data_IF_823249985705
#
_entry.id   IF_823249985705
#
_cell.length_a   1.000
_cell.length_b   1.000
_cell.length_c   1.000
_cell.angle_alpha   90.00
_cell.angle_beta   90.00
_cell.angle_gamma   90.00
#
_symmetry.space_group_name_H-M   'P 1'
#
loop_
_entity.id
_entity.type
_entity.pdbx_description
1 polymer ?
#
# COMPACT_ATOMS: atom_id res chain seq x y z
N UNK A 1 36.00 -3.62 -1.01
CA UNK A 1 34.37 -4.02 -1.08
C UNK A 1 33.57 -2.71 -1.02
N UNK A 2 32.51 -3.30 -1.72
CA UNK A 2 31.50 -2.16 -1.77
C UNK A 2 30.24 -2.45 -1.23
N UNK A 3 29.56 -1.42 -0.43
CA UNK A 3 28.11 -2.10 0.35
C UNK A 3 27.06 -1.82 -0.78
N UNK A 4 26.12 -2.84 -1.06
CA UNK A 4 24.63 -2.29 -1.44
C UNK A 4 23.78 -2.72 -0.69
N UNK A 5 22.42 -2.43 -1.93
CA UNK A 5 20.63 -2.61 -1.39
C UNK A 5 20.89 -3.82 -2.34
N UNK A 6 20.78 -5.19 -1.90
CA UNK A 6 19.91 -6.23 -2.89
C UNK A 6 18.52 -5.91 -2.69
N UNK A 7 17.78 -5.75 -3.84
CA UNK A 7 16.59 -5.74 -4.02
C UNK A 7 15.79 -6.58 -4.06
N UNK A 8 15.23 -7.51 -2.85
CA UNK A 8 14.11 -8.52 -3.44
C UNK A 8 12.45 -8.54 -3.71
N UNK A 9 12.27 -8.08 -5.05
CA UNK A 9 10.77 -8.06 -5.49
C UNK A 9 9.97 -9.17 -5.46
N UNK A 10 8.52 -9.05 -5.01
CA UNK A 10 7.77 -9.54 -4.13
C UNK A 10 7.31 -11.35 -5.07
N UNK A 11 7.55 -12.63 -4.71
CA UNK A 11 7.45 -13.67 -5.01
C UNK A 11 5.92 -13.94 -6.29
N UNK A 12 4.99 -12.85 -6.17
CA UNK A 12 3.74 -13.00 -6.85
C UNK A 12 4.33 -12.36 -8.45
N UNK A 13 5.76 -11.58 -8.00
CA UNK A 13 5.49 -11.08 -9.53
C UNK A 13 6.62 -11.86 -10.92
N UNK A 14 6.84 -12.91 -10.41
CA UNK A 14 7.25 -14.35 -10.64
C UNK A 14 6.04 -15.20 -11.09
N UNK A 15 5.18 -15.13 -10.79
CA UNK A 15 3.81 -15.95 -11.01
C UNK A 15 2.87 -15.22 -12.15
N UNK A 16 3.51 -14.35 -12.66
CA UNK A 16 3.40 -13.47 -13.80
C UNK A 16 3.69 -14.11 -15.43
N UNK A 17 4.41 -15.08 -15.10
CA UNK A 17 4.98 -15.45 -16.64
C UNK A 17 5.54 -14.53 -17.67
N UNK A 18 4.64 -15.09 -19.13
CA UNK A 18 4.88 -13.75 -19.93
C UNK A 18 5.20 -12.31 -19.69
N UNK A 19 4.46 -12.24 -18.57
CA UNK A 19 4.02 -10.36 -18.53
C UNK A 19 5.02 -10.13 -17.46
N UNK A 20 6.13 -11.09 -16.75
CA UNK A 20 6.79 -10.83 -15.61
C UNK A 20 7.80 -9.33 -16.18
N UNK A 21 8.14 -9.18 -17.11
CA UNK A 21 9.14 -7.88 -17.70
C UNK A 21 8.12 -6.55 -17.75
N UNK A 22 6.92 -6.75 -17.94
CA UNK A 22 5.99 -5.57 -17.71
C UNK A 22 5.85 -5.35 -16.21
N UNK A 23 5.99 -5.82 -14.91
CA UNK A 23 5.62 -5.41 -14.02
C UNK A 23 7.45 -5.50 -13.26
N UNK A 24 8.34 -5.97 -13.75
CA UNK A 24 9.80 -5.38 -13.37
C UNK A 24 10.28 -3.92 -13.73
N UNK A 25 9.59 -3.85 -14.76
CA UNK A 25 9.86 -2.55 -15.82
C UNK A 25 9.42 -1.08 -15.28
N UNK A 26 7.70 -1.93 -14.43
CA UNK A 26 7.16 -1.04 -13.73
C UNK A 26 7.64 -0.47 -12.34
N UNK A 27 8.06 -1.70 -11.89
CA UNK A 27 8.79 -1.47 -10.78
C UNK A 27 9.90 -0.69 -10.47
N UNK A 28 10.94 -0.81 -11.64
CA UNK A 28 12.30 -0.03 -11.93
C UNK A 28 11.81 1.52 -12.09
N UNK A 29 10.29 1.61 -12.44
CA UNK A 29 9.93 3.45 -12.54
C UNK A 29 9.69 3.77 -11.29
N UNK A 30 9.06 2.77 -10.73
CA UNK A 30 8.47 3.27 -9.00
C UNK A 30 9.64 3.79 -8.01
N UNK A 31 10.49 2.56 -8.39
CA UNK A 31 11.66 2.68 -7.59
C UNK A 31 12.57 4.28 -8.01
N UNK A 32 12.79 4.41 -9.02
CA UNK A 32 13.10 5.52 -9.97
C UNK A 32 12.64 6.79 -9.01
N UNK A 33 11.35 6.93 -9.31
CA UNK A 33 10.05 8.14 -9.03
C UNK A 33 10.90 8.08 -7.57
N UNK A 34 10.65 7.51 -6.80
CA UNK A 34 10.95 7.89 -5.29
C UNK A 34 12.61 8.01 -4.86
N UNK A 35 13.48 7.93 -5.56
CA UNK A 35 14.50 7.74 -5.19
C UNK A 35 15.24 9.06 -6.67
N UNK A 36 14.13 9.45 -7.11
CA UNK A 36 14.59 11.00 -7.71
C UNK A 36 15.27 12.35 -7.68
N UNK A 37 15.45 12.51 -5.98
CA UNK A 37 16.32 13.01 -5.40
C UNK A 37 17.51 12.37 -4.87
N UNK A 38 17.67 11.12 -5.07
CA UNK A 38 18.86 10.76 -4.03
C UNK A 38 19.58 10.51 -5.22
N UNK A 39 20.98 10.21 -4.76
CA UNK A 39 22.01 10.06 -5.79
C UNK A 39 22.01 8.31 -5.48
N UNK A 40 21.63 7.68 -6.65
CA UNK A 40 22.28 6.15 -6.53
C UNK A 40 23.11 5.74 -7.65
N UNK A 41 23.12 4.36 -7.55
CA UNK A 41 23.75 3.84 -8.87
C UNK A 41 23.03 2.58 -8.93
N UNK A 42 21.98 2.06 -9.94
CA UNK A 42 21.41 0.92 -10.42
C UNK A 42 22.27 0.04 -10.76
N UNK A 43 22.58 -0.99 -10.24
CA UNK A 43 23.34 -2.11 -10.78
C UNK A 43 22.19 -3.40 -10.90
N UNK A 44 22.63 -4.12 -12.19
CA UNK A 44 22.25 -5.74 -12.33
C UNK A 44 23.11 -6.63 -12.25
N UNK A 45 23.25 -7.55 -11.50
CA UNK A 45 23.79 -8.57 -11.79
C UNK A 45 23.31 -10.00 -11.72
N UNK A 46 23.18 -10.58 -13.47
CA UNK A 46 22.73 -11.56 -13.82
C UNK A 46 20.84 -11.96 -13.01
N UNK A 47 19.88 -11.33 -13.57
CA UNK A 47 18.88 -10.91 -12.82
C UNK A 47 18.38 -10.57 -11.61
N UNK A 48 19.28 -10.01 -10.59
CA UNK A 48 19.30 -9.38 -9.24
C UNK A 48 19.36 -7.92 -9.47
N UNK A 49 18.88 -7.51 -8.63
CA UNK A 49 18.75 -5.98 -8.23
C UNK A 49 19.74 -5.51 -7.46
N UNK A 50 20.59 -4.51 -7.57
CA UNK A 50 21.43 -3.87 -6.30
C UNK A 50 21.28 -2.19 -6.47
N UNK A 51 21.51 -1.26 -5.55
CA UNK A 51 21.59 -0.25 -5.22
C UNK A 51 22.52 0.29 -4.44
N UNK A 52 23.33 1.47 -4.96
CA UNK A 52 24.27 1.86 -4.72
C UNK A 52 24.66 3.01 -4.23
N UNK A 53 24.03 3.84 -2.89
CA UNK A 53 24.54 5.20 -2.81
C UNK A 53 25.43 5.55 -1.57
N UNK A 54 26.20 6.57 -1.64
CA UNK A 54 26.81 6.93 -0.22
C UNK A 54 25.78 7.22 1.08
N UNK A 55 24.47 7.74 0.89
CA UNK A 55 23.80 7.40 1.99
C UNK A 55 23.03 6.08 1.39
N UNK A 56 22.97 5.11 1.88
CA UNK A 56 22.27 3.66 1.98
C UNK A 56 21.05 3.86 3.17
N UNK A 57 21.39 4.46 3.77
CA UNK A 57 20.40 4.48 5.17
C UNK A 57 18.91 5.22 4.54
N UNK A 58 19.17 6.49 3.87
CA UNK A 58 18.13 7.18 3.37
C UNK A 58 17.49 6.34 2.13
N UNK A 59 18.08 5.81 0.94
CA UNK A 59 17.66 5.30 0.11
C UNK A 59 16.80 3.67 0.85
N UNK A 60 17.07 3.11 1.67
CA UNK A 60 16.99 2.15 2.02
C UNK A 60 15.24 2.41 3.03
N UNK A 61 15.30 3.63 3.56
CA UNK A 61 13.52 4.18 4.09
C UNK A 61 12.96 4.47 2.90
N UNK A 62 13.28 4.75 1.91
CA UNK A 62 12.84 5.12 1.00
C UNK A 62 12.05 3.87 -0.10
N UNK A 63 12.75 3.06 -0.16
CA UNK A 63 12.98 1.78 -1.63
C UNK A 63 11.86 1.16 -0.96
N UNK A 64 11.71 0.70 1.00
CA UNK A 64 10.80 0.00 1.67
C UNK A 64 9.61 0.15 1.81
N UNK A 65 9.35 1.65 1.04
CA UNK A 65 8.09 1.67 1.01
C UNK A 65 7.66 1.23 -0.44
N UNK A 66 8.05 1.21 -1.18
CA UNK A 66 7.72 0.78 -2.46
C UNK A 66 7.23 -0.49 -2.69
N UNK A 67 5.81 -0.83 -3.10
CA UNK A 67 4.87 -1.78 -3.53
C UNK A 67 5.11 -2.71 -4.59
N UNK A 68 5.52 -3.76 -4.70
CA UNK A 68 6.57 -4.94 -5.14
C UNK A 68 7.48 -5.29 -4.58
N UNK A 69 8.30 -4.69 -3.22
CA UNK A 69 9.47 -5.04 -3.23
C UNK A 69 8.83 -5.66 -1.34
N UNK A 70 9.69 -6.83 -1.47
CA UNK A 70 9.26 -7.84 -0.43
C UNK A 70 10.60 -7.68 0.68
N UNK A 71 11.84 -7.52 0.57
CA UNK A 71 12.91 -7.50 1.06
C UNK A 71 13.68 -6.42 0.35
N UNK A 72 14.40 -5.54 1.37
CA UNK A 72 15.44 -4.89 1.32
C UNK A 72 16.95 -5.62 1.88
N UNK A 73 17.64 -5.94 1.43
CA UNK A 73 18.85 -6.69 1.91
C UNK A 73 20.38 -5.32 2.13
N UNK A 74 20.97 -4.96 3.27
CA UNK A 74 22.03 -4.60 2.95
C UNK A 74 23.03 -5.83 2.33
N UNK A 75 24.02 -5.92 1.65
CA UNK A 75 24.66 -6.55 1.35
C UNK A 75 25.98 -6.08 1.06
N UNK A 76 27.18 -6.76 1.07
CA UNK A 76 28.69 -6.90 0.96
C UNK A 76 28.74 -7.36 -0.40
N UNK A 77 29.14 -6.62 -1.40
CA UNK A 77 30.39 -6.81 -3.09
C UNK A 77 32.11 -7.38 -2.64
N UNK A 78 31.84 -8.45 -2.88
CA UNK A 78 33.59 -9.00 -2.75
C UNK A 78 34.06 -9.60 -3.76
N UNK A 79 35.03 -9.76 -3.92
CA UNK A 79 35.45 -10.62 -5.25
C UNK A 79 35.32 -11.71 -5.13
N UNK A 80 34.73 -12.62 -6.46
CA UNK A 80 34.25 -14.05 -6.33
C UNK A 80 34.94 -15.04 -5.71
N UNK A 81 35.74 -15.30 -4.62
CA UNK A 81 36.30 -16.49 -4.26
C UNK A 81 36.31 -16.04 -2.75
N UNK A 82 36.29 -18.01 -2.79
CA UNK A 82 36.76 -18.58 -0.99
C UNK A 82 37.03 -17.92 -0.04
N UNK A 83 38.25 -17.37 -0.72
CA UNK A 83 39.10 -16.74 0.46
C UNK A 83 38.12 -14.97 0.84
N UNK A 84 37.17 -14.23 -0.17
CA UNK A 84 36.95 -12.90 -0.07
C UNK A 84 35.95 -13.28 0.86
N UNK A 85 35.08 -13.80 -0.12
CA UNK A 85 33.82 -14.71 0.86
C UNK A 85 34.00 -15.18 2.17
N UNK A 86 34.82 -16.18 2.93
CA UNK A 86 34.80 -16.34 4.03
C UNK A 86 35.04 -15.13 5.04
N UNK A 87 36.02 -14.27 4.59
CA UNK A 87 36.14 -13.29 5.22
C UNK A 87 35.31 -12.59 5.68
N UNK A 88 34.57 -11.98 4.63
CA UNK A 88 33.26 -11.40 4.57
C UNK A 88 32.21 -11.99 5.28
N UNK A 89 31.93 -13.04 5.19
CA UNK A 89 31.08 -14.32 6.01
C UNK A 89 31.42 -13.95 8.06
N UNK A 90 32.43 -14.10 8.27
CA UNK A 90 33.23 -14.00 9.84
C UNK A 90 32.66 -12.12 10.15
N UNK A 91 32.76 -11.31 9.65
CA UNK A 91 32.43 -10.26 10.04
C UNK A 91 31.27 -9.98 9.75
N UNK A 92 30.31 -10.76 9.50
CA UNK A 92 29.06 -10.46 9.40
C UNK A 92 28.54 -11.08 10.53
N UNK A 93 29.56 -12.07 11.01
CA UNK A 93 28.80 -12.96 12.11
C UNK A 93 29.42 -12.51 13.49
N UNK A 94 30.21 -11.46 13.57
CA UNK A 94 31.04 -10.81 14.35
C UNK A 94 29.80 -9.86 15.69
N UNK A 95 28.68 -9.71 14.84
CA UNK A 95 27.57 -8.88 15.57
C UNK A 95 26.57 -10.01 15.92
N UNK A 96 26.93 -11.33 16.11
CA UNK A 96 25.42 -12.00 16.21
C UNK A 96 25.53 -12.57 17.81
N UNK A 97 26.99 -12.32 18.45
CA UNK A 97 26.94 -12.87 20.06
C UNK A 97 26.29 -14.24 20.16
N UNK A 98 26.47 -14.83 21.33
CA UNK A 98 26.08 -16.44 21.32
C UNK A 98 24.51 -16.57 21.05
N UNK A 99 24.73 -17.47 19.31
CA UNK A 99 23.98 -18.05 18.79
C UNK A 99 23.84 -19.06 18.44
N UNK A 100 23.28 -19.65 17.33
CA UNK A 100 22.76 -20.38 16.53
C UNK A 100 22.82 -20.21 14.94
N UNK A 101 23.84 -20.83 14.01
CA UNK A 101 23.93 -19.79 12.67
C UNK A 101 23.83 -21.08 11.74
N UNK A 102 23.43 -20.89 10.29
CA UNK A 102 23.81 -20.94 9.36
C UNK A 102 24.02 -20.33 7.93
N UNK A 103 24.84 -20.88 7.66
CA UNK A 103 25.19 -20.47 5.85
C UNK A 103 24.59 -21.12 4.92
N UNK A 104 23.95 -20.02 4.43
CA UNK A 104 23.16 -20.14 3.14
C UNK A 104 24.03 -19.67 1.45
N UNK A 105 24.17 -20.62 0.87
CA UNK A 105 24.87 -20.09 -0.27
C UNK A 105 23.50 -20.66 -1.73
N UNK A 106 23.65 -19.30 -2.59
CA UNK A 106 23.00 -19.42 -3.70
C UNK A 106 24.28 -19.26 -4.87
N UNK A 107 24.20 -20.10 -5.69
CA UNK A 107 25.30 -19.80 -6.57
C UNK A 107 24.64 -20.10 -8.29
N UNK A 108 24.64 -18.60 -8.73
CA UNK A 108 23.93 -18.71 -10.37
C UNK A 108 25.42 -19.06 -11.11
N UNK A 109 26.69 -18.68 -11.28
CA UNK A 109 27.62 -18.84 -11.46
C UNK A 109 27.88 -20.19 -11.74
N UNK A 110 27.91 -20.97 -12.83
CA UNK A 110 27.75 -22.41 -13.33
C UNK A 110 29.39 -22.53 -12.88
N UNK A 111 30.43 -22.06 -13.55
CA UNK A 111 31.74 -21.79 -13.62
C UNK A 111 32.61 -22.03 -12.19
N UNK A 112 31.54 -21.36 -11.07
CA UNK A 112 32.33 -21.32 -9.76
C UNK A 112 32.82 -22.97 -9.11
N UNK A 113 34.09 -23.12 -8.76
CA UNK A 113 34.78 -24.35 -8.43
C UNK A 113 33.56 -25.64 -7.83
N UNK A 114 33.28 -25.03 -6.45
CA UNK A 114 32.25 -25.17 -5.28
C UNK A 114 30.78 -25.55 -5.76
N UNK A 115 30.10 -26.05 -5.46
CA UNK A 115 28.54 -26.81 -4.97
C UNK A 115 28.16 -25.69 -4.12
N UNK A 116 27.11 -25.44 -3.96
CA UNK A 116 26.19 -24.41 -3.09
C UNK A 116 26.91 -25.14 -1.19
N UNK A 117 26.36 -26.57 -1.58
CA UNK A 117 26.25 -27.41 0.03
C UNK A 117 27.46 -27.14 0.44
N UNK A 118 28.72 -27.76 -0.60
CA UNK A 118 30.19 -27.26 -0.40
C UNK A 118 30.60 -26.36 0.47
N UNK A 119 30.01 -24.81 -0.42
CA UNK A 119 30.40 -23.35 -0.12
C UNK A 119 30.11 -23.36 1.44
N UNK A 120 28.46 -23.73 1.50
CA UNK A 120 28.04 -23.41 3.01
C UNK A 120 28.86 -24.34 4.29
N UNK A 121 29.62 -25.41 3.93
CA UNK A 121 29.91 -25.82 4.85
C UNK A 121 31.08 -25.24 5.30
N UNK A 122 32.11 -25.32 4.14
CA UNK A 122 33.67 -24.34 4.57
C UNK A 122 33.15 -23.34 4.52
N UNK A 123 32.11 -21.96 4.42
CA UNK A 123 32.71 -20.89 4.84
C UNK A 123 31.46 -21.19 6.59
N UNK A 124 31.11 -22.04 7.06
CA UNK A 124 30.52 -22.04 8.13
C UNK A 124 31.76 -22.48 8.72
N UNK A 125 32.64 -23.44 8.67
CA UNK A 125 33.79 -24.12 9.41
C UNK A 125 34.55 -22.81 9.79
N UNK A 126 34.84 -21.71 8.56
CA UNK A 126 35.48 -20.66 9.18
C UNK A 126 35.21 -19.99 9.51
N UNK A 127 33.81 -19.42 9.58
CA UNK A 127 32.94 -18.57 10.32
C UNK A 127 33.03 -19.36 12.04
N UNK A 128 32.71 -20.90 12.49
CA UNK A 128 32.52 -21.59 13.57
C UNK A 128 34.13 -21.65 14.08
N UNK A 129 34.83 -21.25 13.34
CA UNK A 129 36.55 -21.35 13.94
C UNK A 129 36.86 -19.55 14.61
N UNK A 130 36.43 -18.65 13.79
CA UNK A 130 36.73 -17.79 13.60
C UNK A 130 35.90 -16.39 14.87
N UNK A 131 35.03 -16.98 15.15
CA UNK A 131 33.76 -16.06 15.99
C UNK A 131 33.45 -17.21 17.37
N UNK A 132 33.81 -16.68 18.21
CA UNK A 132 33.30 -17.70 19.62
C UNK A 132 31.80 -17.67 20.03
N UNK A 133 31.14 -18.26 20.68
CA UNK A 133 30.42 -18.33 20.76
C UNK A 133 28.98 -18.46 19.93
N UNK A 134 29.03 -19.14 19.00
CA UNK A 134 28.34 -19.60 17.57
C UNK A 134 28.54 -21.13 18.11
N UNK A 135 26.57 -21.62 17.39
CA UNK A 135 27.04 -22.88 16.96
C UNK A 135 26.25 -22.70 15.85
N UNK A 136 26.41 -23.80 15.08
CA UNK A 136 25.69 -24.63 13.85
C UNK A 136 24.58 -25.48 14.14
N UNK A 137 23.25 -25.00 13.56
CA UNK A 137 22.28 -25.48 13.40
C UNK A 137 21.47 -25.30 12.14
N UNK A 138 21.61 -26.14 11.51
CA UNK A 138 20.99 -26.64 9.72
C UNK A 138 19.71 -26.32 9.77
N UNK A 139 18.47 -26.75 11.18
CA UNK A 139 17.67 -27.07 10.94
C UNK A 139 16.77 -25.30 11.63
N UNK A 140 17.28 -25.12 12.55
CA UNK A 140 16.17 -24.03 13.25
C UNK A 140 17.62 -22.65 13.87
N UNK A 141 18.51 -22.27 12.75
CA UNK A 141 19.11 -21.10 13.30
C UNK A 141 18.57 -19.99 13.31
N UNK A 142 18.63 -19.50 14.43
CA UNK A 142 18.66 -17.95 14.76
C UNK A 142 18.71 -16.96 13.80
N UNK A 143 20.38 -17.29 13.24
CA UNK A 143 20.95 -16.12 12.23
C UNK A 143 21.51 -16.99 11.16
N UNK A 144 21.19 -16.50 9.94
CA UNK A 144 21.36 -16.70 8.18
C UNK A 144 22.68 -15.80 8.34
N UNK A 145 23.56 -16.24 7.04
CA UNK A 145 24.68 -15.79 6.61
C UNK A 145 24.33 -15.85 5.02
N UNK A 146 24.23 -15.21 4.06
CA UNK A 146 23.30 -15.14 2.82
C UNK A 146 24.72 -15.40 2.28
N UNK A 147 25.13 -15.71 1.18
CA UNK A 147 26.14 -15.94 0.27
C UNK A 147 25.66 -15.84 -1.46
N UNK A 148 25.91 -15.19 -2.01
CA UNK A 148 25.14 -15.02 -3.82
C UNK A 148 26.59 -14.90 -4.55
N UNK A 149 26.89 -16.16 -4.75
CA UNK A 149 27.80 -16.24 -6.33
C UNK A 149 27.32 -16.15 -7.63
N UNK A 150 27.92 -14.71 -7.73
CA UNK A 150 27.25 -14.08 -9.54
C UNK A 150 28.50 -13.80 -10.18
N UNK A 151 28.14 -13.05 -11.16
CA UNK A 151 29.53 -12.35 -11.09
C UNK A 151 30.51 -11.88 -10.81
N UNK A 152 30.07 -10.89 -9.37
CA UNK A 152 30.38 -11.24 -8.47
C UNK A 152 30.11 -11.93 -6.55
N UNK A 153 30.38 -11.63 -5.62
CA UNK A 153 29.95 -12.18 -4.69
C UNK A 153 29.37 -11.51 -3.72
N UNK A 154 28.13 -12.12 -2.89
CA UNK A 154 27.59 -10.75 -2.26
C UNK A 154 27.35 -11.66 -0.63
N UNK A 155 27.67 -11.13 0.27
CA UNK A 155 27.56 -11.83 1.98
C UNK A 155 26.92 -11.09 2.63
N UNK A 156 25.86 -11.41 3.47
CA UNK A 156 25.11 -10.66 4.50
C UNK A 156 24.16 -11.36 5.23
N UNK A 157 23.94 -10.77 6.35
CA UNK A 157 23.01 -11.18 7.40
C UNK A 157 21.74 -10.83 7.54
N UNK A 158 21.25 -9.48 7.39
CA UNK A 158 20.48 -8.46 7.91
C UNK A 158 19.87 -8.14 6.24
N UNK A 159 18.51 -8.68 7.03
CA UNK A 159 17.37 -8.11 5.80
C UNK A 159 16.42 -7.47 6.57
N UNK A 160 15.91 -6.24 5.82
CA UNK A 160 14.53 -5.28 6.18
C UNK A 160 13.53 -6.07 5.24
N UNK A 161 12.10 -6.04 6.47
CA UNK A 161 10.92 -6.48 5.64
C UNK A 161 10.05 -4.68 4.94
N UNK A 162 10.15 -4.86 3.81
CA UNK A 162 9.65 -4.46 2.66
C UNK A 162 7.68 -4.38 2.54
N UNK A 163 6.75 -3.20 2.04
CA UNK A 163 5.66 -3.47 2.07
C UNK A 163 5.28 -4.54 1.27
N UNK A 164 6.29 -5.19 0.18
CA UNK A 164 5.42 -5.93 -0.95
C UNK A 164 4.23 -5.83 -1.41
N UNK A 165 3.19 -6.95 -2.10
CA UNK A 165 2.10 -6.54 -2.88
C UNK A 165 2.68 -6.54 -4.31
N UNK A 166 2.30 -5.42 -5.31
CA UNK A 166 2.48 -5.66 -7.33
C UNK A 166 3.28 -4.33 -7.23
N UNK A 167 3.77 -4.36 -7.97
CA UNK A 167 4.26 -2.70 -8.39
C UNK A 167 2.90 -1.78 -8.54
N UNK A 168 2.76 -0.75 -7.74
CA UNK A 168 1.76 0.28 -8.48
C UNK A 168 1.32 0.83 -10.00
N UNK A 169 -0.12 0.90 -10.12
CA UNK A 169 -0.04 1.13 -11.49
C UNK A 169 0.03 -0.17 -12.46
N UNK A 170 -0.44 -1.18 -12.07
CA UNK A 170 0.15 -2.32 -12.92
C UNK A 170 -1.35 -2.98 -13.24
N UNK A 171 -2.16 -2.83 -12.03
CA UNK A 171 -3.61 -3.52 -12.46
C UNK A 171 -5.19 -2.12 -12.16
N UNK A 172 -4.79 -1.35 -13.56
CA UNK A 172 -5.61 -0.57 -13.28
C UNK A 172 -5.62 0.46 -12.58
N UNK A 173 -7.02 1.11 -12.30
CA UNK A 173 -7.21 2.47 -11.46
C UNK A 173 -8.95 2.59 -10.40
N UNK A 174 -8.60 2.90 -9.73
CA UNK A 174 -9.94 3.08 -8.67
C UNK A 174 -9.93 4.66 -8.02
N UNK A 175 -11.35 4.64 -7.71
CA UNK A 175 -11.74 5.93 -7.21
C UNK A 175 -11.82 5.68 -5.82
N UNK A 176 -11.03 6.07 -4.86
CA UNK A 176 -11.08 5.77 -3.37
C UNK A 176 -12.19 7.16 -3.19
N UNK A 177 -13.12 6.44 -2.15
CA UNK A 177 -13.64 7.36 -1.48
C UNK A 177 -12.90 7.78 -0.19
N UNK A 178 -12.32 8.71 0.11
CA UNK A 178 -11.36 9.38 0.89
C UNK A 178 -12.29 10.28 2.02
N UNK A 179 -12.29 9.71 3.09
CA UNK A 179 -13.29 10.57 4.43
C UNK A 179 -11.71 11.01 5.71
N UNK A 180 -12.38 11.69 6.47
CA UNK A 180 -11.28 12.13 7.60
C UNK A 180 -11.03 10.71 8.18
N UNK A 181 -11.66 9.30 8.07
CA UNK A 181 -11.66 8.35 8.87
C UNK A 181 -10.41 7.54 9.10
N UNK A 182 -10.31 6.45 9.79
CA UNK A 182 -9.26 5.56 9.70
C UNK A 182 -9.65 4.66 8.77
N UNK A 183 -10.60 4.29 8.24
CA UNK A 183 -10.57 3.01 7.47
C UNK A 183 -10.56 3.98 5.84
N UNK A 184 -10.99 4.28 5.56
CA UNK A 184 -10.48 5.18 3.52
C UNK A 184 -9.55 4.94 3.51
N UNK A 185 -7.87 5.53 4.31
CA UNK A 185 -6.91 5.43 3.89
C UNK A 185 -6.31 4.27 4.18
N UNK A 186 -6.68 3.23 5.09
CA UNK A 186 -6.15 1.82 4.95
C UNK A 186 -6.69 0.73 3.50
N UNK A 187 -7.73 1.34 3.28
CA UNK A 187 -8.32 0.60 1.98
C UNK A 187 -7.50 1.04 1.02
N UNK A 188 -7.81 2.32 1.04
CA UNK A 188 -6.40 2.98 -0.28
C UNK A 188 -5.26 2.11 -0.41
N UNK A 189 -4.43 1.90 1.00
CA UNK A 189 -3.31 1.72 1.22
C UNK A 189 -3.37 0.20 0.42
N UNK A 190 -4.06 -0.80 0.91
CA UNK A 190 -4.55 -1.87 0.29
C UNK A 190 -4.41 -2.48 -0.77
N UNK A 191 -5.22 -1.32 -1.45
CA UNK A 191 -5.69 -0.99 -3.05
C UNK A 191 -4.06 -0.98 -3.38
N UNK A 192 -3.49 -0.12 -3.06
CA UNK A 192 -2.28 0.31 -3.60
C UNK A 192 -1.26 -0.79 -3.86
N UNK A 193 -1.58 -1.63 -2.78
CA UNK A 193 -0.40 -2.22 -2.38
C UNK A 193 -0.77 -4.41 -3.21
N UNK A 194 -2.00 -3.86 -4.17
CA UNK A 194 -2.48 -4.99 -5.39
C UNK A 194 -1.93 -3.87 -6.79
N UNK A 195 -1.31 -3.29 -6.55
CA UNK A 195 -0.93 -2.35 -7.98
C UNK A 195 -1.89 -1.28 -8.34
N UNK A 196 -2.78 -1.23 -7.82
CA UNK A 196 -3.86 -0.08 -8.43
C UNK A 196 -3.93 1.12 -8.19
N UNK A 197 -3.72 2.12 -9.31
CA UNK A 197 -3.64 3.44 -9.17
C UNK A 197 -4.73 3.84 -8.38
N UNK A 198 -4.68 4.96 -7.17
CA UNK A 198 -5.70 6.02 -6.40
C UNK A 198 -5.68 7.20 -7.24
N UNK A 199 -6.92 7.48 -7.25
CA UNK A 199 -8.01 9.08 -7.06
C UNK A 199 -8.75 8.71 -6.18
N UNK A 200 -8.39 9.51 -5.32
CA UNK A 200 -9.35 10.01 -4.11
C UNK A 200 -10.73 10.97 -4.82
N UNK A 201 -11.59 10.66 -4.03
CA UNK A 201 -12.62 11.50 -3.66
C UNK A 201 -13.20 11.77 -2.27
N UNK A 202 -13.24 13.03 -2.00
CA UNK A 202 -13.82 13.39 -1.23
C UNK A 202 -15.12 14.09 -1.30
N UNK A 203 -16.11 14.13 0.03
CA UNK A 203 -17.35 14.84 0.03
C UNK A 203 -17.33 16.26 0.95
N UNK A 204 -17.05 17.31 0.80
CA UNK A 204 -17.20 18.30 1.83
C UNK A 204 -18.56 18.91 1.64
N UNK A 205 -19.12 19.26 2.69
CA UNK A 205 -20.35 19.83 2.80
C UNK A 205 -19.88 21.37 3.26
N UNK A 206 -19.58 22.42 3.24
CA UNK A 206 -19.29 23.73 3.34
C UNK A 206 -20.32 24.33 3.19
N UNK A 207 -21.24 24.94 4.94
CA UNK A 207 -20.29 25.42 5.73
C UNK A 207 -20.56 24.79 7.15
N UNK A 208 -21.38 23.73 6.67
CA UNK A 208 -21.00 22.31 7.79
C UNK A 208 -20.27 21.78 8.57
N UNK A 209 -19.45 21.35 7.35
CA UNK A 209 -17.88 21.06 7.44
C UNK A 209 -16.72 22.04 7.51
N UNK A 210 -15.71 22.08 8.47
CA UNK A 210 -14.74 22.96 8.33
C UNK A 210 -13.77 22.90 7.54
N UNK A 211 -13.32 23.91 7.15
CA UNK A 211 -11.77 23.94 6.14
C UNK A 211 -10.75 22.91 6.94
N UNK A 212 -10.47 22.65 8.20
CA UNK A 212 -9.53 21.62 8.99
C UNK A 212 -10.30 20.34 8.42
N UNK A 213 -11.03 20.07 8.42
CA UNK A 213 -11.84 18.62 7.19
C UNK A 213 -11.41 18.65 6.32
N UNK A 214 -11.32 19.04 5.38
CA UNK A 214 -10.40 19.14 4.09
C UNK A 214 -9.18 19.01 4.13
N UNK A 215 -8.13 20.26 4.52
CA UNK A 215 -7.17 20.00 5.17
C UNK A 215 -6.91 18.41 5.52
N UNK A 216 -7.39 18.26 6.50
CA UNK A 216 -6.93 16.59 7.52
C UNK A 216 -7.08 15.57 6.29
N UNK A 217 -7.87 15.60 5.14
CA UNK A 217 -8.09 14.45 4.39
C UNK A 217 -7.03 14.20 3.11
N UNK A 218 -6.85 15.96 2.89
CA UNK A 218 -5.74 16.77 2.22
C UNK A 218 -3.80 15.45 2.84
N UNK A 219 -3.73 15.98 3.95
CA UNK A 219 -3.27 15.52 4.34
C UNK A 219 -3.35 13.58 4.57
N UNK A 220 -4.39 13.40 4.37
CA UNK A 220 -4.54 11.59 4.58
C UNK A 220 -3.69 11.37 3.23
N UNK A 221 -4.61 12.41 2.28
CA UNK A 221 -3.69 11.78 0.84
C UNK A 221 -2.30 12.24 1.18
N UNK A 222 -1.89 13.01 1.41
CA UNK A 222 0.08 13.18 1.41
C UNK A 222 0.24 11.70 1.66
N UNK A 223 -0.15 11.14 2.66
CA UNK A 223 0.25 10.15 3.28
C UNK A 223 0.15 9.39 2.64
N UNK A 224 -0.52 8.83 1.87
CA UNK A 224 -0.96 7.55 0.94
C UNK A 224 0.01 7.98 -0.27
N UNK A 225 -0.22 9.07 -0.78
CA UNK A 225 0.98 9.80 -1.81
C UNK A 225 2.70 9.19 -1.70
N UNK A 226 3.06 9.12 0.22
CA UNK A 226 4.25 8.85 0.48
C UNK A 226 4.79 6.93 0.28
N UNK A 227 3.71 6.57 -0.50
CA UNK A 227 3.72 5.37 -0.95
C UNK A 227 3.17 5.04 -2.63
N UNK A 228 2.23 5.65 -3.09
CA UNK A 228 2.13 5.71 -4.21
C UNK A 228 2.78 6.25 -5.10
N UNK A 229 3.90 7.51 -4.47
CA UNK A 229 4.43 8.70 -5.79
C UNK A 229 3.40 9.75 -6.44
N UNK A 230 1.96 9.23 -6.19
CA UNK A 230 1.20 10.45 -7.24
C UNK A 230 -0.57 10.08 -6.64
N UNK A 231 -1.28 10.97 -6.18
CA UNK A 231 -2.77 11.10 -6.30
C UNK A 231 -2.96 12.01 -6.32
N UNK A 232 -4.72 11.78 -6.93
CA UNK A 232 -5.33 13.00 -7.66
C UNK A 232 -5.95 13.08 -6.09
N UNK A 233 -6.68 14.54 -5.79
CA UNK A 233 -7.87 14.30 -5.09
C UNK A 233 -8.61 14.96 -5.82
N UNK A 234 -9.80 15.32 -5.24
CA UNK A 234 -11.22 15.52 -6.23
C UNK A 234 -11.59 15.82 -5.07
N UNK A 235 -12.10 16.76 -4.87
CA UNK A 235 -12.99 17.99 -3.32
C UNK A 235 -14.73 18.28 -4.26
N UNK A 236 -15.25 17.37 -3.52
CA UNK A 236 -17.01 17.11 -4.21
C UNK A 236 -17.77 17.99 -3.36
N UNK A 237 -18.40 19.19 -3.49
CA UNK A 237 -18.98 19.97 -3.22
C UNK A 237 -20.47 18.84 -3.00
N UNK A 238 -20.68 18.94 -1.43
CA UNK A 238 -22.17 18.30 -0.96
C UNK A 238 -23.01 18.37 -0.57
N UNK A 239 -23.25 19.48 0.18
CA UNK A 239 -24.08 20.70 0.98
C UNK A 239 -25.80 20.64 0.45
N UNK A 240 -25.61 20.72 -0.93
CA UNK A 240 -26.63 20.96 -1.90
C UNK A 240 -27.58 19.30 -1.72
N UNK A 241 -26.96 18.68 -2.43
CA UNK A 241 -27.30 17.21 -1.97
C UNK A 241 -28.07 16.64 -0.78
N UNK A 242 -27.02 17.25 0.49
CA UNK A 242 -27.30 16.87 1.41
C UNK A 242 -28.94 17.22 2.11
N UNK A 243 -28.94 19.01 1.98
CA UNK A 243 -30.21 19.35 2.18
C UNK A 243 -31.22 19.15 1.51
N UNK A 244 -31.18 19.27 0.05
CA UNK A 244 -32.16 18.36 -0.70
C UNK A 244 -32.79 17.05 0.14
N UNK A 245 -32.11 15.91 0.57
CA UNK A 245 -32.06 15.00 1.46
C UNK A 245 -32.57 14.83 2.48
N UNK A 246 -32.19 16.01 3.29
CA UNK A 246 -32.62 16.13 4.89
C UNK A 246 -34.15 16.43 4.57
N UNK A 247 -34.34 17.51 3.80
CA UNK A 247 -36.00 18.51 3.59
C UNK A 247 -36.70 17.34 2.75
N UNK A 248 -36.23 16.16 2.37
CA UNK A 248 -37.26 15.42 0.83
C UNK A 248 -38.01 14.38 1.44
N UNK A 249 -36.61 13.71 2.10
CA UNK A 249 -36.54 12.20 2.17
C UNK A 249 -36.64 11.71 4.06
N UNK A 250 -37.61 10.56 4.12
CA UNK A 250 -38.13 10.24 5.43
C UNK A 250 -36.12 9.95 6.45
N UNK A 251 -36.57 11.15 7.60
CA UNK A 251 -35.02 10.99 8.07
C UNK A 251 -34.09 9.75 8.73
N UNK A 252 -35.19 8.65 8.75
CA UNK A 252 -34.41 7.46 8.99
C UNK A 252 -33.54 6.81 7.85
N UNK A 253 -33.62 7.28 6.74
CA UNK A 253 -33.19 6.83 5.44
C UNK A 253 -31.96 7.67 5.04
N UNK A 254 -31.80 9.07 5.39
CA UNK A 254 -30.70 10.03 5.30
C UNK A 254 -29.26 9.43 4.96
N UNK A 255 -29.00 8.49 5.96
CA UNK A 255 -27.73 8.05 5.87
C UNK A 255 -27.92 7.44 4.71
N UNK A 256 -28.28 6.73 4.28
CA UNK A 256 -28.42 5.11 3.38
C UNK A 256 -28.62 5.98 1.70
N UNK A 257 -29.21 6.99 1.79
CA UNK A 257 -30.01 7.73 0.17
C UNK A 257 -28.12 8.86 0.24
N UNK A 258 -27.64 9.57 1.38
CA UNK A 258 -26.06 10.23 1.47
C UNK A 258 -25.41 9.61 0.57
N UNK A 259 -25.39 7.99 1.05
CA UNK A 259 -23.94 6.95 0.47
C UNK A 259 -24.11 6.64 -0.89
N UNK A 260 -25.57 6.77 -1.11
CA UNK A 260 -25.97 5.89 -2.39
C UNK A 260 -25.76 7.48 -3.69
N UNK A 261 -25.93 8.68 -3.29
CA UNK A 261 -25.18 9.98 -4.14
C UNK A 261 -23.90 9.89 -4.01
N UNK A 262 -23.27 9.30 -3.04
CA UNK A 262 -21.90 9.74 -3.08
C UNK A 262 -20.57 8.40 -3.71
N UNK A 263 -21.73 7.51 -3.70
CA UNK A 263 -21.64 6.61 -4.66
C UNK A 263 -22.02 6.60 -5.99
N UNK A 264 -23.01 7.40 -6.17
CA UNK A 264 -23.27 7.87 -8.22
C UNK A 264 -22.08 9.06 -8.34
N UNK A 265 -21.89 9.91 -7.82
CA UNK A 265 -20.51 10.73 -8.03
C UNK A 265 -19.40 10.27 -8.44
N UNK A 266 -19.28 9.40 -7.12
CA UNK A 266 -17.69 8.78 -7.38
C UNK A 266 -17.71 7.64 -8.43
N UNK A 267 -18.89 7.17 -9.32
CA UNK A 267 -18.88 6.43 -10.32
C UNK A 267 -19.09 7.77 -11.51
N UNK A 268 -19.92 8.41 -11.11
CA UNK A 268 -20.20 9.55 -12.98
C UNK A 268 -18.44 9.87 -13.08
N UNK A 269 -17.56 10.58 -11.94
CA UNK A 269 -16.38 11.02 -11.69
C UNK A 269 -15.38 9.89 -12.49
N UNK A 270 -15.27 8.71 -11.80
CA UNK A 270 -14.77 7.48 -12.29
C UNK A 270 -14.93 7.49 -13.71
N UNK A 271 -16.11 7.81 -14.47
CA UNK A 271 -16.23 7.41 -15.67
C UNK A 271 -15.54 8.91 -16.46
N UNK A 272 -15.65 9.78 -15.92
CA UNK A 272 -14.94 11.07 -16.51
C UNK A 272 -13.62 11.09 -16.87
N UNK A 273 -12.96 9.99 -15.74
CA UNK A 273 -11.25 10.33 -15.75
C UNK A 273 -10.62 9.32 -16.37
N UNK A 274 -12.26 8.23 -16.91
CA UNK A 274 -11.75 6.71 -17.14
C UNK A 274 -10.96 5.61 -15.96
N UNK A 275 -11.66 6.05 -14.94
CA UNK A 275 -11.23 5.32 -13.82
C UNK A 275 -11.86 3.71 -13.36
N UNK A 276 -11.20 2.36 -13.15
CA UNK A 276 -11.77 1.27 -13.66
C UNK A 276 -12.62 0.71 -12.59
N UNK A 277 -12.67 1.31 -11.05
CA UNK A 277 -13.35 0.89 -10.02
C UNK A 277 -14.00 1.64 -9.18
N UNK A 278 -14.29 1.77 -8.24
CA UNK A 278 -14.75 2.49 -6.76
C UNK A 278 -14.13 1.84 -5.98
N UNK A 279 -13.18 2.41 -4.80
CA UNK A 279 -13.21 1.33 -3.71
C UNK A 279 -13.77 2.57 -2.36
N UNK A 280 -14.06 1.96 -1.40
CA UNK A 280 -14.53 2.12 -0.05
C UNK A 280 -13.62 1.96 1.30
N UNK A 281 -13.49 2.41 2.55
CA UNK A 281 -13.33 1.88 3.16
C UNK A 281 -14.46 0.90 4.43
N UNK A 282 -15.86 0.47 3.90
CA UNK A 282 -16.43 -0.34 4.40
C UNK A 282 -16.35 -1.60 5.15
N UNK A 283 -16.65 -2.17 6.00
CA UNK A 283 -16.38 -3.00 7.01
C UNK A 283 -17.84 -3.70 7.47
N UNK A 284 -17.75 -4.65 7.09
CA UNK A 284 -19.49 -5.62 7.64
C UNK A 284 -19.96 -5.28 9.31
N UNK A 285 -20.57 -4.74 9.58
CA UNK A 285 -21.20 -4.91 10.82
C UNK A 285 -20.79 -3.98 11.88
N UNK A 286 -19.68 -2.83 11.51
CA UNK A 286 -19.36 -2.00 11.90
C UNK A 286 -20.35 -0.74 12.08
N UNK A 287 -21.16 -0.51 11.55
CA UNK A 287 -21.79 1.03 11.58
C UNK A 287 -23.40 0.03 10.61
N UNK A 288 -24.22 1.11 11.32
CA UNK A 288 -25.71 0.56 10.68
C UNK A 288 -26.15 0.67 9.52
N UNK A 289 -25.46 1.96 9.18
CA UNK A 289 -25.50 1.55 7.23
C UNK A 289 -24.46 0.90 6.22
N UNK A 290 -23.40 0.04 6.64
CA UNK A 290 -22.87 -1.06 6.34
C UNK A 290 -22.88 -2.19 7.20
N UNK A 291 -24.72 -2.57 6.89
CA UNK A 291 -25.24 -4.03 6.64
C UNK A 291 -25.56 -4.72 5.54
N UNK A 292 -25.16 -6.07 5.21
CA UNK A 292 -25.64 -6.51 3.56
C UNK A 292 -26.59 -5.67 2.79
N UNK A 293 -28.15 -5.33 3.43
CA UNK A 293 -28.66 -4.66 3.07
C UNK A 293 -28.13 -2.97 2.71
N UNK A 294 -27.72 -2.51 3.43
CA UNK A 294 -27.50 -1.07 3.21
C UNK A 294 -25.93 -1.57 2.47
N UNK A 295 -25.52 -2.57 2.28
CA UNK A 295 -24.30 -2.61 0.95
C UNK A 295 -25.18 -2.64 -0.46
N UNK A 296 -26.20 -3.84 -0.45
CA UNK A 296 -26.93 -3.66 -1.83
C UNK A 296 -27.45 -2.52 -2.02
N UNK A 297 -27.86 -1.79 -1.23
CA UNK A 297 -28.67 -0.27 -1.57
C UNK A 297 -27.36 0.73 -2.31
N UNK A 298 -26.20 0.68 -1.69
CA UNK A 298 -25.29 1.87 -2.27
C UNK A 298 -24.54 1.60 -3.46
N UNK A 299 -24.70 -0.13 -3.14
CA UNK A 299 -24.65 -0.73 -4.81
C UNK A 299 -24.88 -0.74 -5.84
N UNK A 300 -26.28 -0.74 -5.69
CA UNK A 300 -27.72 -0.23 -6.79
C UNK A 300 -27.12 0.66 -7.64
N UNK A 301 -26.30 1.79 -7.44
CA UNK A 301 -25.94 2.77 -8.29
C UNK A 301 -24.48 2.49 -8.59
N UNK A 302 -23.69 1.47 -8.77
CA UNK A 302 -22.70 1.21 -9.36
C UNK A 302 -22.79 0.98 -10.52
N UNK A 303 -21.89 1.58 -11.49
CA UNK A 303 -21.51 0.59 -13.10
C UNK A 303 -20.25 0.11 -13.30
N UNK A 304 -19.40 0.23 -11.98
CA UNK A 304 -18.16 -0.40 -12.46
C UNK A 304 -18.16 -1.15 -10.52
N UNK A 305 -17.18 -2.27 -10.99
CA UNK A 305 -16.50 -2.80 -9.54
C UNK A 305 -16.32 -2.45 -8.29
N UNK A 306 -17.26 -2.13 -7.24
CA UNK A 306 -16.79 -1.72 -5.18
C UNK A 306 -15.67 -2.58 -4.71
N UNK A 307 -14.55 -2.24 -4.67
CA UNK A 307 -13.72 -3.09 -3.99
C UNK A 307 -14.09 -2.24 -2.54
N UNK A 308 -14.13 -3.40 -1.60
CA UNK A 308 -14.24 -3.52 -0.14
C UNK A 308 -13.18 -4.27 0.67
N UNK A 309 -11.63 -3.59 0.52
CA UNK A 309 -10.46 -4.31 1.11
C UNK A 309 -11.13 -4.54 2.58
N UNK A 310 -11.76 -3.78 3.16
CA UNK A 310 -11.49 -4.20 4.77
C UNK A 310 -13.40 -4.94 4.93
N UNK A 311 -13.77 -5.12 4.32
CA UNK A 311 -15.05 -5.74 4.68
C UNK A 311 -15.48 -6.89 5.72
N UNK A 312 -13.73 -7.39 5.78
CA UNK A 312 -14.09 -8.73 6.82
C UNK A 312 -12.92 -8.46 7.94
N UNK A 313 -12.40 -7.47 7.69
CA UNK A 313 -11.63 -6.90 8.76
C UNK A 313 -12.51 -6.51 9.80
N UNK A 314 -11.49 -6.60 11.32
CA UNK A 314 -12.18 -6.38 12.55
C UNK A 314 -11.26 -4.89 12.78
N UNK A 315 -11.85 -4.12 13.31
CA UNK A 315 -11.29 -2.63 13.83
C UNK A 315 -9.95 -2.65 14.14
N UNK A 316 -9.72 -3.46 14.83
CA UNK A 316 -8.27 -3.65 15.60
C UNK A 316 -6.92 -3.93 14.60
N UNK A 317 -7.39 -5.18 13.34
CA UNK A 317 -6.40 -4.87 12.17
C UNK A 317 -6.11 -3.94 11.46
N UNK A 318 -7.48 -2.94 11.33
CA UNK A 318 -7.93 -1.94 10.71
C UNK A 318 -6.37 -0.92 11.09
N UNK A 319 -7.36 -0.92 12.45
CA UNK A 319 -5.97 0.40 13.17
C UNK A 319 -4.52 -0.10 13.09
N UNK A 320 -4.20 -1.04 13.37
CA UNK A 320 -2.48 -1.55 13.50
C UNK A 320 -1.91 -0.71 12.11
N UNK A 321 -2.75 -1.17 10.92
CA UNK A 321 -2.32 -1.14 9.49
C UNK A 321 -2.27 0.63 9.52
N UNK A 322 -3.12 0.95 9.97
CA UNK A 322 -3.29 2.76 10.26
C UNK A 322 -2.04 3.16 10.61
N UNK A 323 -1.49 2.49 11.94
CA UNK A 323 -0.85 3.06 12.98
C UNK A 323 0.95 2.63 11.64
N UNK A 324 0.93 1.50 11.24
CA UNK A 324 2.27 1.02 10.50
C UNK A 324 2.12 1.98 9.24
N UNK A 325 1.16 2.80 8.58
CA UNK A 325 1.05 3.66 7.33
C UNK A 325 1.41 4.81 7.75
N UNK A 326 0.99 5.61 8.95
CA UNK A 326 0.83 6.85 9.58
C UNK A 326 -0.22 7.34 9.36
N UNK A 327 -1.15 7.05 8.91
CA UNK A 327 -2.55 7.81 8.94
C UNK A 327 -3.66 7.78 10.45
N UNK A 328 -2.90 6.79 10.95
CA UNK A 328 -3.89 6.82 12.26
C UNK A 328 -4.04 8.14 13.23
N UNK A 329 -2.84 8.98 13.17
CA UNK A 329 -2.68 10.21 14.15
C UNK A 329 -3.55 11.31 13.38
N UNK A 330 -3.53 11.40 12.01
CA UNK A 330 -4.16 12.44 11.39
C UNK A 330 -5.50 12.06 11.91
N UNK A 331 -6.05 10.74 11.17
CA UNK A 331 -7.14 10.30 11.13
C UNK A 331 -8.25 10.84 12.19
N UNK A 332 -7.91 10.58 13.56
CA UNK A 332 -8.71 10.74 14.66
C UNK A 332 -8.45 12.56 15.27
N UNK A 333 -8.19 13.11 14.62
CA UNK A 333 -8.00 14.52 14.60
C UNK A 333 -9.79 14.64 14.44
N UNK A 334 -10.07 16.03 15.72
CA UNK A 334 -11.45 16.31 15.86
C UNK A 334 -12.15 16.85 15.03
N UNK A 335 -12.06 17.02 13.99
CA UNK A 335 -13.22 17.52 12.61
C UNK A 335 -14.19 16.50 12.26
N UNK A 336 -15.08 17.21 12.29
CA UNK A 336 -16.07 16.20 12.04
C UNK A 336 -16.16 16.22 10.45
N UNK A 337 -17.06 15.41 9.89
CA UNK A 337 -17.00 14.62 8.41
C UNK A 337 -18.24 15.00 7.99
N UNK A 338 -18.77 14.91 7.13
CA UNK A 338 -20.14 15.46 5.81
C UNK A 338 -20.71 14.00 6.88
N UNK A 339 -20.47 13.19 6.70
CA UNK A 339 -21.47 11.94 7.52
C UNK A 339 -21.85 11.70 8.75
N UNK A 340 -21.25 12.77 9.83
CA UNK A 340 -21.63 12.75 10.81
C UNK A 340 -22.35 13.81 11.67
N UNK A 341 -22.51 14.68 10.97
CA UNK A 341 -22.96 15.78 10.99
C UNK A 341 -24.41 16.14 11.46
N UNK A 342 -24.88 15.56 9.98
CA UNK A 342 -26.70 14.60 10.44
C UNK A 342 -26.97 13.60 10.37
N UNK A 343 -26.22 12.48 11.52
CA UNK A 343 -26.53 11.49 11.58
C UNK A 343 -28.17 11.35 12.13
N UNK A 344 -29.06 10.32 11.55
CA UNK A 344 -30.56 10.42 12.36
C UNK A 344 -30.66 9.37 13.20
N UNK A 345 -31.51 9.73 14.80
CA UNK A 345 -31.46 9.24 15.59
C UNK A 345 -31.55 7.76 15.79
N UNK A 346 -31.96 7.37 14.54
CA UNK A 346 -32.70 5.67 14.38
C UNK A 346 -32.28 5.15 13.01
N UNK A 347 -31.30 5.59 12.20
CA UNK A 347 -30.87 4.59 11.13
C UNK A 347 -31.52 3.26 11.14
N UNK A 348 -32.11 3.51 9.23
CA UNK A 348 -32.49 2.60 9.28
C UNK A 348 -31.56 0.79 8.76
N UNK A 349 -31.39 0.16 9.62
CA UNK A 349 -29.87 -1.01 9.58
C UNK A 349 -30.87 -2.36 8.37
N UNK A 350 -32.33 -2.15 8.04
CA UNK A 350 -32.66 -3.07 6.99
C UNK A 350 -32.95 -2.64 5.55
N UNK A 351 -32.35 -1.50 4.83
CA UNK A 351 -32.77 -0.92 4.20
C UNK A 351 -33.34 -1.79 2.58
N UNK A 352 -34.22 -1.67 2.12
CA UNK A 352 -35.02 -1.98 0.85
C UNK A 352 -34.77 -1.38 -0.70
N UNK A 353 -33.79 -1.89 -1.71
CA UNK A 353 -33.66 -1.34 -2.93
C UNK A 353 -34.95 -0.66 -3.60
N UNK A 354 -35.85 -1.18 -3.72
CA UNK A 354 -36.69 -0.58 -4.35
C UNK A 354 -37.70 0.17 -3.23
N UNK A 355 -37.76 0.07 -2.14
CA UNK A 355 -38.26 1.55 -1.09
C UNK A 355 -37.28 2.17 -1.00
N UNK A 356 -35.69 2.43 -1.03
CA UNK A 356 -34.73 3.77 -0.78
C UNK A 356 -35.18 4.18 -2.50
N UNK A 357 -35.30 3.49 -3.73
CA UNK A 357 -35.63 4.20 -4.92
C UNK A 357 -36.53 4.70 -5.04
N UNK A 358 -37.84 4.57 -4.24
CA UNK A 358 -39.29 5.54 -4.02
C UNK A 358 -38.97 6.74 -3.42
N UNK A 359 -37.86 6.40 -2.47
CA UNK A 359 -37.75 7.34 -1.23
C UNK A 359 -36.96 8.30 -2.09
N UNK A 360 -36.13 8.36 -2.84
CA UNK A 360 -35.18 9.00 -3.31
C UNK A 360 -35.84 9.92 -4.88
N UNK A 361 -36.61 9.47 -5.50
CA UNK A 361 -37.70 10.07 -6.59
C UNK A 361 -37.93 10.99 -6.32
N UNK A 362 -38.02 11.77 -5.39
CA UNK A 362 -38.65 12.81 -5.12
C UNK A 362 -37.10 14.02 -5.82
N UNK A 363 -36.51 13.94 -5.01
CA UNK A 363 -35.06 14.35 -5.75
C UNK A 363 -34.59 14.68 -7.54
N UNK A 364 -34.26 15.85 -7.57
CA UNK A 364 -33.57 15.66 -8.62
C UNK A 364 -32.21 15.35 -9.16
N UNK A 365 -32.11 13.84 -8.70
CA UNK A 365 -30.82 13.15 -8.80
C UNK A 365 -29.69 13.30 -9.69
N UNK A 366 -29.94 13.74 -10.96
CA UNK A 366 -28.95 13.71 -12.37
C UNK A 366 -28.65 15.57 -12.13
N UNK A 367 -29.55 16.35 -11.77
CA UNK A 367 -29.05 18.04 -11.72
C UNK A 367 -28.11 17.88 -10.21
N UNK A 368 -28.82 17.23 -9.53
CA UNK A 368 -27.52 17.31 -8.13
C UNK A 368 -26.32 16.91 -8.40
N UNK A 369 -26.20 15.58 -8.76
CA UNK A 369 -24.81 14.55 -9.60
C UNK A 369 -23.84 15.66 -10.16
N UNK A 370 -24.91 16.27 -11.64
CA UNK A 370 -24.00 17.24 -12.42
C UNK A 370 -23.45 18.16 -11.75
N UNK A 371 -24.38 19.06 -11.28
CA UNK A 371 -23.50 20.10 -10.26
C UNK A 371 -22.69 19.99 -9.13
N UNK A 372 -22.64 19.06 -8.57
CA UNK A 372 -21.48 18.49 -7.67
C UNK A 372 -19.92 18.47 -8.36
N UNK A 373 -20.62 17.83 -9.49
CA UNK A 373 -19.34 17.12 -10.56
C UNK A 373 -18.47 18.70 -11.30
N UNK A 374 -19.19 19.90 -11.54
CA UNK A 374 -19.18 20.74 -12.44
C UNK A 374 -18.24 21.80 -11.52
N UNK A 375 -18.62 21.63 -9.95
CA UNK A 375 -18.03 22.87 -9.06
C UNK A 375 -17.05 21.77 -7.98
N UNK A 376 -16.56 20.40 -8.38
CA UNK A 376 -15.50 19.90 -7.94
C UNK A 376 -13.96 20.94 -7.95
N UNK A 377 -13.35 20.43 -6.71
CA UNK A 377 -12.16 21.14 -6.81
C UNK A 377 -11.10 19.73 -7.10
N UNK A 378 -9.65 20.28 -7.41
CA UNK A 378 -8.90 19.13 -7.96
C UNK A 378 -8.19 19.35 -7.84
N UNK A 379 -6.88 18.56 -7.12
CA UNK A 379 -5.90 18.55 -6.09
C UNK A 379 -4.86 17.44 -7.13
N UNK A 380 -4.07 18.12 -7.91
CA UNK A 380 -3.09 17.02 -8.51
C UNK A 380 -1.81 16.97 -8.14
N UNK A 381 -1.37 17.70 -7.25
CA UNK A 381 -0.35 18.27 -6.61
C UNK A 381 -0.07 18.46 -5.21
N UNK A 382 -0.86 17.24 -4.49
CA UNK A 382 -0.86 17.34 -3.02
C UNK A 382 0.50 17.43 -2.20
#
# INVERSE_FOLDING_TARGET
MRKLLLIKYASEIFLKGLNRRIFEKKLMKNIASVLKDCRYEFISDQGRWFLYSEDLEEVMSKVKRVFGISEVCLVTEVEPTMEAISAQAVVEAEDFGETTFKVESNRANKAFPLNSMEMSREIGAVVLNAVEGLRVDVHKPQRIINVEVRKRAYVYSKRVKAVGGMPYGTNGSTMLMLSGGIDSPVAGYLMARRGVELNAIYFHSHPYTSERAKEKVKDLARLLKGYTGKINLYVAPFTDIQMDIIEKCPENELTIIMRKFMMRVACAVAKKYNINSVTTGESIGQVASQTMEGLMVSNDVADRPVFRPLIAMDKIDIMDISRDIGTYETSILPYEDCCTIFVPKHPKIKPRVDLIRNSESILDIDRLVQECIDNMEIYNDL
#
